data_IF_429193040795
#
_entry.id   IF_429193040795
#
_cell.length_a   1.000
_cell.length_b   1.000
_cell.length_c   1.000
_cell.angle_alpha   90.00
_cell.angle_beta   90.00
_cell.angle_gamma   90.00
#
_symmetry.space_group_name_H-M   'P 1'
#
loop_
_entity.id
_entity.type
_entity.pdbx_description
1 polymer ?
#
# COMPACT_ATOMS: atom_id res chain seq x y z
N UNK A 1 17.06 -4.56 8.50
CA UNK A 1 16.16 -4.35 7.89
C UNK A 1 15.05 -2.81 8.49
N UNK A 2 14.47 -1.76 7.70
CA UNK A 2 13.79 -0.99 8.11
C UNK A 2 12.65 -0.55 6.71
N UNK A 3 11.46 -0.55 7.10
CA UNK A 3 10.86 0.20 6.25
C UNK A 3 9.69 0.94 6.55
N UNK A 4 9.62 2.26 6.38
CA UNK A 4 9.00 2.97 6.44
C UNK A 4 7.72 3.81 5.68
N UNK A 5 6.71 2.86 5.63
CA UNK A 5 5.14 3.58 4.67
C UNK A 5 4.22 4.42 5.29
N UNK A 6 3.68 4.92 4.24
CA UNK A 6 2.75 6.02 4.23
C UNK A 6 1.72 5.74 3.41
N UNK A 7 0.75 5.47 3.68
CA UNK A 7 -0.69 4.87 2.80
C UNK A 7 -1.64 5.71 3.06
N UNK A 8 -2.07 6.91 1.63
CA UNK A 8 -2.84 7.57 1.86
C UNK A 8 -3.88 7.63 0.76
N UNK A 9 -5.44 8.24 1.10
CA UNK A 9 -6.00 7.98 0.58
C UNK A 9 -7.44 8.95 0.41
N UNK A 10 -8.13 9.20 0.38
CA UNK A 10 -9.64 9.30 0.80
C UNK A 10 -10.48 8.61 1.90
N UNK A 11 -10.83 8.70 2.65
CA UNK A 11 -11.88 7.74 3.35
C UNK A 11 -12.69 6.81 2.92
N UNK A 12 -12.56 5.48 2.95
CA UNK A 12 -13.81 4.68 2.43
C UNK A 12 -12.61 4.02 0.97
N UNK A 13 -11.40 4.72 0.92
CA UNK A 13 -10.51 4.00 -0.50
C UNK A 13 -9.78 2.59 0.44
N UNK A 14 -9.96 2.57 1.59
CA UNK A 14 -9.77 1.01 2.47
C UNK A 14 -8.00 1.30 2.56
N UNK A 15 -7.27 2.37 2.59
CA UNK A 15 -5.16 2.77 2.76
C UNK A 15 -5.12 2.34 4.32
N UNK A 16 -6.34 2.65 5.14
CA UNK A 16 -5.99 2.02 6.87
C UNK A 16 -6.04 0.52 6.46
N UNK A 17 -6.98 -0.25 5.84
CA UNK A 17 -6.61 -1.17 5.95
C UNK A 17 -5.69 -2.21 5.40
N UNK A 18 -5.16 -1.67 4.81
CA UNK A 18 -3.83 -2.28 3.53
C UNK A 18 -2.82 -2.41 4.24
N UNK A 19 -2.75 -1.26 5.33
CA UNK A 19 -1.56 -0.12 6.51
C UNK A 19 -1.88 -1.60 7.12
N UNK A 20 -3.05 -1.78 7.76
CA UNK A 20 -3.13 -2.40 8.73
C UNK A 20 -2.24 -4.50 8.15
N UNK A 21 -2.75 -4.79 7.23
CA UNK A 21 -2.73 -5.92 6.75
C UNK A 21 -1.00 -6.14 6.83
N UNK A 22 -0.48 -4.94 6.25
CA UNK A 22 1.43 -5.21 5.89
C UNK A 22 1.61 -5.11 7.70
N UNK A 23 1.22 -4.49 8.84
CA UNK A 23 1.49 -4.33 10.06
C UNK A 23 1.54 -5.53 10.74
N UNK A 24 0.20 -6.34 10.29
CA UNK A 24 -0.14 -7.56 10.88
C UNK A 24 0.79 -8.44 10.23
N UNK A 25 0.91 -8.92 9.10
CA UNK A 25 1.85 -9.81 8.49
C UNK A 25 3.81 -9.65 8.84
N UNK A 26 3.80 -8.76 9.12
CA UNK A 26 5.09 -7.87 9.92
C UNK A 26 4.82 -8.52 11.24
N UNK A 27 4.39 -8.32 12.12
CA UNK A 27 4.26 -8.91 13.30
C UNK A 27 4.47 -10.51 13.29
N UNK A 28 3.24 -11.23 12.31
CA UNK A 28 3.61 -12.60 12.54
C UNK A 28 4.88 -13.38 11.54
N UNK A 29 5.55 -12.56 11.11
CA UNK A 29 6.56 -12.99 9.95
C UNK A 29 7.80 -12.41 11.38
N UNK A 30 7.73 -12.31 13.00
CA UNK A 30 8.48 -11.76 14.14
C UNK A 30 9.12 -10.44 13.78
N UNK A 31 8.93 -9.32 13.27
CA UNK A 31 8.85 -8.43 12.84
C UNK A 31 8.64 -7.26 13.99
N UNK A 32 9.42 -6.23 14.25
CA UNK A 32 9.09 -5.28 14.86
C UNK A 32 7.95 -3.86 14.33
N UNK A 33 6.85 -3.82 14.52
CA UNK A 33 5.87 -3.36 13.48
C UNK A 33 5.25 -1.97 13.90
N UNK A 34 4.96 -0.92 13.76
CA UNK A 34 4.12 -0.09 14.32
C UNK A 34 3.15 0.29 13.22
N UNK A 35 1.85 1.10 13.28
CA UNK A 35 0.65 1.45 12.81
C UNK A 35 -0.10 2.40 13.02
N UNK A 36 0.18 3.62 12.57
CA UNK A 36 -0.31 4.60 13.14
C UNK A 36 -1.29 5.51 12.16
N UNK A 37 -2.96 4.95 12.39
CA UNK A 37 -3.55 6.06 11.48
C UNK A 37 -3.72 7.54 11.73
N UNK A 38 -4.27 8.30 10.78
CA UNK A 38 -4.20 9.63 11.21
C UNK A 38 -5.56 9.89 10.70
N UNK A 39 -6.48 10.05 12.03
CA UNK A 39 -8.46 10.42 11.84
C UNK A 39 -8.39 11.59 12.14
N UNK A 40 -8.59 12.94 11.49
CA UNK A 40 -9.15 13.49 11.23
C UNK A 40 -10.42 14.16 11.29
N UNK A 41 -11.13 15.41 11.54
CA UNK A 41 -12.52 15.90 11.24
C UNK A 41 -12.60 15.60 10.03
N UNK A 42 -12.22 15.27 9.27
CA UNK A 42 -12.32 15.69 7.06
C UNK A 42 -12.35 14.05 6.92
N UNK A 43 -12.77 13.02 7.59
CA UNK A 43 -12.97 11.46 7.27
C UNK A 43 -13.84 11.41 6.29
N UNK A 44 -14.54 12.49 6.35
CA UNK A 44 -15.88 12.41 5.31
C UNK A 44 -15.54 13.10 4.28
N UNK A 45 -14.90 12.88 3.00
CA UNK A 45 -14.49 13.82 1.97
C UNK A 45 -13.22 14.34 2.19
N UNK A 46 -12.19 13.97 3.14
CA UNK A 46 -10.70 14.38 3.40
C UNK A 46 -9.91 13.13 3.65
N UNK A 47 -8.65 13.47 3.30
CA UNK A 47 -7.63 12.98 3.50
C UNK A 47 -7.13 11.75 4.76
N UNK A 48 -7.70 10.46 4.16
CA UNK A 48 -7.15 9.43 5.02
C UNK A 48 -5.42 8.89 5.13
N UNK A 49 -4.48 8.65 5.95
CA UNK A 49 -3.76 7.84 5.81
C UNK A 49 -3.21 7.64 7.29
N UNK A 50 -2.32 6.48 7.05
CA UNK A 50 -1.71 5.35 8.23
C UNK A 50 -0.10 5.85 7.79
N UNK A 51 0.81 5.58 8.69
CA UNK A 51 1.92 5.28 8.48
C UNK A 51 2.20 3.52 9.26
N UNK A 52 3.14 3.12 8.62
CA UNK A 52 3.51 1.62 8.81
C UNK A 52 5.07 1.83 9.08
N UNK A 53 5.45 1.13 10.17
CA UNK A 53 6.70 0.50 10.16
C UNK A 53 6.86 -0.51 10.08
N UNK A 54 7.98 -1.60 9.56
CA UNK A 54 8.28 -2.46 9.35
C UNK A 54 9.66 -3.16 9.82
N UNK A 55 10.28 -3.20 10.80
CA UNK A 55 11.38 -3.56 11.24
C UNK A 55 12.19 -4.58 12.12
N UNK A 56 13.48 -5.26 11.87
CA UNK A 56 13.97 -6.05 12.35
C UNK A 56 14.65 -6.01 13.92
N UNK A 57 14.59 -4.52 14.43
CA UNK A 57 14.84 -4.21 14.88
C UNK A 57 13.62 -3.17 16.25
N UNK A 58 13.93 -3.24 17.16
CA UNK A 58 12.73 -1.83 17.88
C UNK A 58 12.13 -0.83 17.21
N UNK A 59 10.87 -0.37 17.42
CA UNK A 59 10.65 0.63 16.90
C UNK A 59 10.09 1.94 17.66
N UNK A 60 11.52 2.70 17.39
CA UNK A 60 11.48 3.54 18.45
C UNK A 60 10.51 4.95 18.31
N UNK A 61 10.10 5.36 17.03
CA UNK A 61 9.00 6.05 16.94
C UNK A 61 7.87 5.37 15.98
N UNK A 62 6.82 5.75 16.07
CA UNK A 62 5.74 5.42 15.00
C UNK A 62 5.78 6.29 14.01
N UNK A 63 5.97 7.95 14.38
CA UNK A 63 6.36 9.19 13.29
C UNK A 63 7.25 8.66 12.12
N UNK A 64 6.66 8.97 10.92
CA UNK A 64 7.69 9.25 9.57
C UNK A 64 8.00 10.52 9.37
N UNK A 65 8.81 11.01 9.00
CA UNK A 65 8.97 12.10 8.77
C UNK A 65 9.77 12.17 7.14
N UNK A 66 10.31 11.20 6.95
CA UNK A 66 11.01 10.70 5.15
C UNK A 66 10.71 9.59 5.04
N UNK A 67 9.38 8.79 4.32
CA UNK A 67 9.27 7.34 3.92
C UNK A 67 10.40 6.73 3.17
N UNK A 68 10.49 5.28 2.90
CA UNK A 68 11.36 4.46 2.12
C UNK A 68 9.67 4.39 0.85
N UNK A 69 8.54 4.57 1.39
CA UNK A 69 7.53 4.16 0.50
C UNK A 69 6.62 4.68 0.84
N UNK A 70 5.86 5.49 -0.12
CA UNK A 70 4.13 5.96 -0.10
C UNK A 70 3.57 5.30 -1.06
N UNK A 71 2.26 5.26 -0.81
CA UNK A 71 1.60 4.52 -1.61
C UNK A 71 0.03 6.28 -2.03
N UNK A 72 0.11 6.36 -2.70
CA UNK A 72 -0.71 7.62 -3.09
C UNK A 72 -1.98 7.26 -3.74
N UNK A 73 -3.43 7.15 -3.36
CA UNK A 73 -4.42 6.57 -4.28
C UNK A 73 -5.35 7.54 -4.65
N UNK A 74 -5.07 9.06 -3.99
CA UNK A 74 -5.66 10.06 -5.06
C UNK A 74 -4.78 11.07 -4.94
N UNK A 75 -5.47 12.22 -5.92
CA UNK A 75 -4.40 13.49 -6.35
C UNK A 75 -3.78 14.20 -5.18
N UNK A 76 -4.85 14.91 -4.18
CA UNK A 76 -4.52 15.12 -2.81
C UNK A 76 -3.52 14.77 -2.28
N UNK A 77 -3.27 12.91 -1.87
CA UNK A 77 -2.68 12.49 -1.20
C UNK A 77 -1.36 12.15 -1.94
N UNK A 78 -1.19 12.23 -2.95
CA UNK A 78 -0.09 12.41 -4.42
C UNK A 78 0.41 14.19 -4.05
N UNK A 79 0.00 15.23 -4.09
CA UNK A 79 0.02 16.40 -3.25
C UNK A 79 0.79 16.52 -2.25
N UNK A 80 0.26 15.97 -1.40
CA UNK A 80 0.53 15.95 0.34
C UNK A 80 1.90 15.54 0.53
N UNK A 81 1.94 14.04 -0.20
CA UNK A 81 3.11 12.61 0.64
C UNK A 81 4.26 12.90 -0.34
N UNK A 82 4.08 13.27 -1.48
CA UNK A 82 5.41 13.02 -3.00
C UNK A 82 6.86 13.50 -2.14
N UNK A 83 6.71 14.91 -1.65
CA UNK A 83 8.12 15.64 -0.84
C UNK A 83 8.35 14.90 0.16
N UNK A 84 7.64 13.89 0.96
CA UNK A 84 8.18 13.18 1.89
C UNK A 84 8.56 11.68 1.67
N UNK A 85 8.76 11.63 0.51
CA UNK A 85 9.70 10.32 -0.02
C UNK A 85 11.00 10.29 -0.01
N UNK A 86 12.06 9.51 0.87
CA UNK A 86 13.11 9.15 0.39
C UNK A 86 13.87 9.68 -0.85
N UNK A 87 14.73 10.45 -1.17
CA UNK A 87 15.97 10.25 -2.41
C UNK A 87 15.87 8.56 -2.60
N UNK A 88 15.44 8.08 -3.98
CA UNK A 88 15.67 6.90 -4.12
C UNK A 88 14.39 5.69 -3.61
N UNK A 89 13.66 6.92 -2.86
CA UNK A 89 12.32 5.95 -2.23
C UNK A 89 11.46 5.25 -3.19
N UNK A 90 10.50 4.95 -2.94
CA UNK A 90 9.33 4.32 -3.67
C UNK A 90 8.10 4.87 -3.76
N UNK A 91 7.69 5.29 -4.95
CA UNK A 91 6.42 6.36 -4.71
C UNK A 91 5.39 5.43 -5.98
N UNK A 92 4.40 4.74 -5.16
CA UNK A 92 3.39 4.32 -5.78
C UNK A 92 2.18 4.66 -6.17
N UNK A 93 1.58 5.67 -7.22
CA UNK A 93 0.60 6.11 -7.55
C UNK A 93 -0.64 5.44 -8.71
N UNK A 94 -1.86 5.59 -8.19
CA UNK A 94 -2.71 5.06 -8.74
C UNK A 94 -3.04 5.82 -10.41
N UNK A 95 -2.61 5.54 -11.20
CA UNK A 95 -2.78 6.14 -12.11
C UNK A 95 -4.44 5.77 -12.85
N UNK A 96 -5.37 5.25 -11.92
CA UNK A 96 -6.65 5.05 -12.27
C UNK A 96 -7.12 6.21 -12.49
N UNK A 97 -7.17 7.41 -10.99
CA UNK A 97 -7.91 8.46 -10.17
C UNK A 97 -6.77 9.83 -10.57
N UNK A 98 -5.51 9.34 -10.60
CA UNK A 98 -4.27 10.46 -10.34
C UNK A 98 -4.01 10.28 -12.06
N UNK A 99 -4.34 12.10 -12.72
CA UNK A 99 -4.17 12.60 -13.71
C UNK A 99 -3.02 13.05 -14.41
N UNK A 100 -2.03 13.51 -13.15
CA UNK A 100 -0.48 14.13 -13.46
C UNK A 100 0.48 13.28 -12.63
N UNK A 101 1.52 13.31 -13.35
CA UNK A 101 2.82 13.19 -12.92
C UNK A 101 3.79 13.47 -11.62
N UNK A 102 4.10 13.29 -10.97
CA UNK A 102 4.80 13.13 -9.60
C UNK A 102 5.79 14.36 -10.29
N UNK A 103 6.31 15.68 -9.60
CA UNK A 103 7.53 16.03 -10.00
C UNK A 103 8.72 15.75 -9.41
N UNK A 104 8.78 14.45 -8.99
CA UNK A 104 10.22 13.95 -8.31
C UNK A 104 10.69 13.41 -9.40
N UNK A 105 11.75 13.30 -9.86
CA UNK A 105 12.86 12.73 -10.54
C UNK A 105 13.92 11.90 -10.02
N UNK A 106 14.26 11.87 -8.68
CA UNK A 106 15.23 11.38 -7.67
C UNK A 106 14.06 10.00 -6.47
N UNK A 107 13.43 9.56 -7.55
CA UNK A 107 12.42 8.76 -6.74
C UNK A 107 12.25 7.55 -7.87
N UNK A 108 11.50 6.56 -6.99
CA UNK A 108 10.83 5.34 -8.25
C UNK A 108 9.88 5.15 -8.19
N UNK A 109 9.11 6.03 -8.72
CA UNK A 109 7.82 6.39 -9.37
C UNK A 109 7.32 5.32 -10.09
N UNK A 110 5.74 4.53 -9.45
CA UNK A 110 5.43 3.58 -10.66
C UNK A 110 3.85 3.88 -10.69
N UNK A 111 3.10 4.06 -11.90
CA UNK A 111 2.15 4.49 -12.12
C UNK A 111 1.13 2.80 -12.08
N UNK A 112 0.43 2.49 -11.07
CA UNK A 112 -0.74 1.41 -10.97
C UNK A 112 -2.23 1.99 -11.07
N UNK A 113 -2.79 1.11 -12.47
CA UNK A 113 -4.30 1.49 -12.82
C UNK A 113 -4.50 0.24 -11.94
N UNK A 114 -5.21 0.76 -10.52
CA UNK A 114 -5.72 -0.02 -9.63
C UNK A 114 -7.42 -0.32 -9.98
N UNK A 115 -7.91 0.76 -10.55
CA UNK A 115 -9.51 0.16 -10.80
C UNK A 115 -9.75 -0.44 -11.64
N UNK A 116 -8.69 -0.18 -12.78
CA UNK A 116 -9.42 -0.90 -13.91
C UNK A 116 -8.87 -2.45 -13.97
N UNK A 117 -7.48 -3.06 -12.32
CA UNK A 117 -6.97 -3.91 -12.87
C UNK A 117 -8.25 -4.58 -11.76
N UNK A 118 -8.81 -4.22 -10.42
CA UNK A 118 -9.61 -4.43 -9.97
C UNK A 118 -10.72 -4.80 -10.64
N UNK A 119 -10.80 -3.98 -11.37
CA UNK A 119 -13.07 -4.24 -12.56
C UNK A 119 -12.48 -5.46 -13.76
N UNK A 120 -11.42 -5.81 -14.21
CA UNK A 120 -10.58 -6.79 -14.90
C UNK A 120 -10.89 -7.90 -14.25
N UNK A 121 -10.61 -8.08 -13.04
CA UNK A 121 -11.34 -9.33 -11.84
C UNK A 121 -12.75 -9.73 -11.51
N UNK A 122 -13.01 -8.58 -11.91
CA UNK A 122 -14.82 -8.69 -10.94
C UNK A 122 -14.61 -8.02 -10.01
N UNK A 123 -13.24 -7.58 -9.05
CA UNK A 123 -13.59 -6.93 -7.86
C UNK A 123 -13.35 -5.28 -7.90
N UNK A 124 -14.67 -5.13 -7.75
CA UNK A 124 -14.55 -3.16 -7.72
C UNK A 124 -14.40 -2.80 -6.53
N UNK A 125 -14.21 -3.52 -5.43
CA UNK A 125 -14.04 -2.81 -4.16
C UNK A 125 -12.58 -2.98 -3.82
N UNK A 126 -11.56 -3.70 -5.03
CA UNK A 126 -10.07 -4.38 -4.24
C UNK A 126 -9.16 -3.06 -4.91
N UNK A 127 -9.71 -2.14 -5.41
CA UNK A 127 -8.55 -1.14 -6.12
C UNK A 127 -7.36 -0.81 -4.70
N UNK A 128 -7.15 -0.83 -3.69
CA UNK A 128 -6.44 -0.70 -2.55
C UNK A 128 -5.77 -2.16 -2.19
N UNK A 129 -6.55 -3.39 -2.88
CA UNK A 129 -5.63 -4.99 -2.43
C UNK A 129 -4.82 -5.00 -3.87
N UNK A 130 -4.78 -4.44 -5.07
CA UNK A 130 -4.07 -4.57 -5.91
C UNK A 130 -2.72 -3.52 -5.72
N UNK A 131 -2.92 -2.26 -4.65
CA UNK A 131 -2.18 -1.30 -4.66
C UNK A 131 -1.03 -1.91 -3.71
N UNK A 132 -1.65 -3.10 -2.67
CA UNK A 132 -1.28 -3.56 -1.88
C UNK A 132 -0.18 -4.64 -2.49
N UNK A 133 -0.58 -5.44 -3.63
CA UNK A 133 0.49 -6.53 -3.77
C UNK A 133 1.10 -5.99 -5.14
N UNK A 134 0.90 -4.29 -5.87
CA UNK A 134 1.96 -3.86 -6.43
C UNK A 134 2.88 -3.61 -5.29
N UNK A 135 2.94 -3.13 -4.10
CA UNK A 135 4.15 -2.70 -3.25
C UNK A 135 4.61 -3.76 -2.70
N UNK A 136 4.13 -5.11 -2.55
CA UNK A 136 4.55 -6.39 -2.60
C UNK A 136 6.05 -6.88 -3.26
N UNK A 137 5.28 -6.61 -4.59
CA UNK A 137 6.41 -7.21 -5.77
C UNK A 137 7.30 -6.25 -5.61
N UNK A 138 7.36 -4.69 -5.40
CA UNK A 138 8.41 -3.94 -5.21
C UNK A 138 9.56 -4.37 -4.29
N UNK A 139 8.60 -4.51 -3.10
CA UNK A 139 9.77 -4.75 -2.03
C UNK A 139 9.42 -6.30 -1.34
N UNK A 140 9.70 -6.89 -1.84
CA UNK A 140 9.82 -8.50 -1.93
C UNK A 140 10.43 -9.26 -0.10
N UNK A 141 11.93 -8.11 -0.03
CA UNK A 141 13.04 -8.45 1.23
C UNK A 141 11.68 -7.79 2.31
N UNK A 142 10.38 -7.28 2.24
CA UNK A 142 9.82 -6.48 3.70
C UNK A 142 8.89 -7.82 3.95
N UNK A 143 8.19 -7.94 3.19
CA UNK A 143 7.16 -9.14 3.84
C UNK A 143 6.85 -9.76 2.61
N UNK A 144 6.44 -11.31 2.53
CA UNK A 144 6.15 -11.91 1.71
C UNK A 144 4.30 -12.17 1.64
N UNK A 145 4.23 -12.68 0.48
CA UNK A 145 2.23 -12.79 -0.11
C UNK A 145 1.66 -13.52 1.14
N UNK A 146 2.61 -14.84 1.21
CA UNK A 146 1.86 -15.51 2.10
C UNK A 146 1.21 -15.07 3.49
N UNK A 147 2.23 -14.45 4.00
CA UNK A 147 2.34 -13.59 5.23
C UNK A 147 0.97 -12.11 5.64
N UNK A 148 0.64 -11.83 4.18
CA UNK A 148 0.13 -10.83 3.68
C UNK A 148 -1.28 -11.45 3.54
N UNK A 149 -1.59 -12.80 2.49
CA UNK A 149 -2.96 -13.76 2.44
C UNK A 149 -3.48 -13.91 3.64
N UNK A 150 -2.07 -14.46 4.91
CA UNK A 150 -2.61 -15.06 6.40
C UNK A 150 -3.30 -13.96 6.72
N UNK A 151 -2.61 -12.62 6.98
CA UNK A 151 -3.01 -11.93 7.79
C UNK A 151 -4.44 -11.01 7.39
N UNK A 152 -5.33 -11.07 5.81
CA UNK A 152 -6.14 -11.01 5.66
C UNK A 152 -7.21 -11.64 6.06
N UNK A 153 -6.69 -13.44 6.26
CA UNK A 153 -7.72 -14.04 6.49
C UNK A 153 -8.01 -14.21 8.07
N UNK A 154 -6.96 -13.76 8.65
CA UNK A 154 -7.24 -13.60 10.31
C UNK A 154 -8.46 -11.74 10.27
N UNK A 155 -7.58 -10.79 9.31
CA UNK A 155 -9.03 -9.68 9.60
C UNK A 155 -9.98 -9.73 9.13
N UNK A 156 -10.34 -10.51 7.89
CA UNK A 156 -11.57 -10.50 7.31
C UNK A 156 -12.67 -11.86 8.66
N UNK A 157 -11.93 -12.57 9.38
CA UNK A 157 -12.71 -13.70 9.99
C UNK A 157 -13.59 -14.91 9.48
N UNK A 158 -14.41 -15.47 10.16
CA UNK A 158 -15.51 -16.55 9.59
C UNK A 158 -16.56 -15.45 8.91
N UNK A 159 -17.06 -14.38 9.34
CA UNK A 159 -18.00 -13.64 8.83
C UNK A 159 -17.63 -13.02 7.62
N UNK A 160 -16.52 -12.53 7.05
CA UNK A 160 -16.08 -11.89 6.14
C UNK A 160 -15.13 -12.68 4.84
N UNK A 161 -15.14 -14.43 5.49
CA UNK A 161 -14.22 -15.48 4.74
C UNK A 161 -14.64 -15.31 3.13
N UNK A 162 -16.08 -15.01 2.50
CA UNK A 162 -16.43 -15.04 1.42
C UNK A 162 -15.73 -13.59 0.30
N UNK A 163 -15.17 -13.00 0.92
CA UNK A 163 -14.23 -11.94 0.41
C UNK A 163 -12.58 -12.47 0.16
N UNK A 164 -12.35 -13.69 0.54
CA UNK A 164 -10.90 -13.54 1.09
C UNK A 164 -10.06 -13.93 -0.85
N UNK A 165 -10.59 -14.97 -1.28
CA UNK A 165 -10.95 -15.15 -2.20
C UNK A 165 -10.48 -14.26 -3.33
N UNK A 166 -11.53 -12.91 -3.69
CA UNK A 166 -11.32 -12.14 -4.38
C UNK A 166 -10.19 -11.01 -4.04
N UNK A 167 -10.38 -10.89 -2.69
CA UNK A 167 -8.89 -10.54 -2.18
C UNK A 167 -7.29 -10.73 -2.61
N UNK A 168 -7.64 -12.37 -2.52
CA UNK A 168 -6.20 -13.01 -3.00
C UNK A 168 -6.18 -12.69 -4.36
N UNK A 169 -7.20 -12.83 -4.97
CA UNK A 169 -7.24 -12.45 -6.84
C UNK A 169 -6.24 -10.83 -7.09
N UNK A 170 -6.86 -10.08 -5.89
CA UNK A 170 -6.58 -8.41 -6.14
C UNK A 170 -5.23 -8.61 -6.07
N UNK A 171 -4.59 -9.27 -5.30
CA UNK A 171 -3.19 -9.12 -4.75
C UNK A 171 -2.34 -9.30 -5.71
N UNK A 172 -2.22 -10.73 -6.05
CA UNK A 172 -2.03 -11.21 -7.31
C UNK A 172 -2.24 -10.11 -8.53
N UNK A 173 -3.04 -9.91 -8.70
CA UNK A 173 -3.37 -8.89 -10.09
C UNK A 173 -2.09 -7.76 -10.17
N UNK A 174 -2.30 -7.15 -8.73
CA UNK A 174 -1.21 -6.06 -8.53
C UNK A 174 0.19 -6.71 -8.96
N UNK A 175 0.53 -7.89 -8.43
CA UNK A 175 2.20 -7.98 -8.13
C UNK A 175 2.35 -7.98 -9.24
N UNK A 176 1.55 -9.32 -10.48
CA UNK A 176 1.70 -9.30 -11.50
C UNK A 176 1.75 -8.26 -12.54
N UNK A 177 1.19 -6.89 -12.21
CA UNK A 177 0.96 -5.83 -13.10
C UNK A 177 2.53 -5.12 -13.09
N UNK A 178 2.99 -5.67 -11.90
CA UNK A 178 4.26 -4.65 -11.65
C UNK A 178 5.46 -5.53 -12.18
N UNK A 179 5.60 -6.77 -12.21
CA UNK A 179 6.68 -7.78 -12.80
C UNK A 179 6.24 -7.74 -14.10
N UNK A 180 5.42 -7.83 -15.04
CA UNK A 180 5.38 -7.39 -16.35
C UNK A 180 6.17 -6.06 -16.74
N UNK A 181 5.99 -4.98 -15.73
CA UNK A 181 6.80 -3.86 -15.99
C UNK A 181 8.06 -3.89 -15.83
N UNK A 182 7.84 -4.45 -15.05
CA UNK A 182 10.14 -4.90 -14.98
C UNK A 182 10.26 -5.24 -16.34
N UNK A 183 9.44 -6.41 -16.69
CA UNK A 183 10.30 -6.83 -18.36
C UNK A 183 10.20 -5.89 -19.31
N UNK A 184 9.29 -4.76 -19.68
CA UNK A 184 9.49 -4.28 -20.36
C UNK A 184 10.79 -3.03 -19.97
N UNK A 185 11.20 -3.34 -19.05
CA UNK A 185 12.24 -2.29 -19.04
C UNK A 185 13.84 -2.66 -19.17
N UNK A 186 13.69 -3.86 -19.36
CA UNK A 186 14.65 -4.74 -19.79
C UNK A 186 15.24 -4.81 -21.14
#
# INVERSE_FOLDING_TARGET
MKEQCIFAGFGGQGMLLIGKFLAEAGMESGKHVSWLPSYGPEMRGGTANCSVVVSDRPVASPLIAQADTILAMNKPSLLKFQSDVKPGGLLLINSSIIDIKTDRDDVDAVYVPCNEIAESIGNLKGPNVVFLGAYIAKKPDVISKEAVINAMRVELGEKKAKFLDGNIKALEAGMAYVQELSLIHI
#
